data_IF_109175412824
#
_entry.id   IF_109175412824
#
_cell.length_a   1.000
_cell.length_b   1.000
_cell.length_c   1.000
_cell.angle_alpha   90.00
_cell.angle_beta   90.00
_cell.angle_gamma   90.00
#
_symmetry.space_group_name_H-M   'P 1'
#
loop_
_entity.id
_entity.type
_entity.pdbx_description
1 polymer ?
#
# COMPACT_ATOMS: atom_id res chain seq x y z
N UNK A 1 4.60 -13.79 4.08
CA UNK A 1 4.97 -12.85 2.98
C UNK A 1 4.12 -12.45 1.71
N UNK A 2 3.84 -11.09 2.13
CA UNK A 2 3.11 -9.97 1.32
C UNK A 2 2.06 -9.63 1.81
N UNK A 3 2.50 -7.85 2.40
CA UNK A 3 1.16 -6.79 2.64
C UNK A 3 0.91 -6.61 1.84
N UNK A 4 -0.49 -7.08 1.25
CA UNK A 4 -1.46 -5.75 0.09
C UNK A 4 -1.75 -4.64 0.47
N UNK A 5 -1.42 -3.64 0.06
CA UNK A 5 -2.36 -1.97 0.33
C UNK A 5 -2.75 -1.75 -0.92
N UNK A 6 -4.24 -1.91 -0.95
CA UNK A 6 -5.43 -1.47 -1.75
C UNK A 6 -5.79 0.07 -1.42
N UNK A 7 -5.46 0.95 -2.56
CA UNK A 7 -6.66 1.86 -2.47
C UNK A 7 -7.63 1.76 -3.28
N UNK A 8 -8.64 1.75 -2.28
CA UNK A 8 -9.99 1.56 -3.03
C UNK A 8 -11.06 3.04 -2.88
N UNK A 9 -10.71 3.39 -4.70
CA UNK A 9 -12.07 4.48 -4.94
C UNK A 9 -12.89 3.99 -5.77
N UNK A 10 -13.94 3.51 -4.81
CA UNK A 10 -15.15 3.42 -4.98
C UNK A 10 -15.55 2.69 -6.70
N UNK A 11 -16.04 0.90 -6.61
CA UNK A 11 -16.44 0.37 -7.01
C UNK A 11 -16.20 0.69 -9.01
N UNK A 12 -15.65 0.28 -9.53
CA UNK A 12 -15.91 0.49 -11.67
C UNK A 12 -14.73 -0.64 -11.87
N UNK A 13 -14.76 -1.27 -12.09
CA UNK A 13 -13.88 -2.55 -13.23
C UNK A 13 -13.46 -2.08 -13.78
N UNK A 14 -11.82 -1.65 -13.57
CA UNK A 14 -10.77 -1.50 -14.41
C UNK A 14 -9.67 -0.49 -13.95
N UNK A 15 -9.88 0.20 -12.53
CA UNK A 15 -8.05 0.50 -12.06
C UNK A 15 -8.08 0.41 -10.64
N UNK A 16 -7.69 -0.98 -10.14
CA UNK A 16 -7.52 -1.09 -8.72
C UNK A 16 -6.15 -0.23 -8.64
N UNK A 17 -5.76 0.20 -7.46
CA UNK A 17 -4.56 1.01 -6.93
C UNK A 17 -3.89 0.42 -6.36
N UNK A 18 -2.95 -0.42 -6.20
CA UNK A 18 -2.41 -1.15 -5.08
C UNK A 18 -0.60 -1.29 -5.13
N UNK A 19 -0.55 -1.42 -4.11
CA UNK A 19 1.01 -1.97 -4.11
C UNK A 19 1.34 -3.14 -3.40
N UNK A 20 2.68 -4.19 -3.41
CA UNK A 20 2.99 -4.65 -2.54
C UNK A 20 4.26 -5.14 -1.74
N UNK A 21 4.28 -5.21 -0.63
CA UNK A 21 5.16 -5.01 0.43
C UNK A 21 5.98 -5.85 1.30
N UNK A 22 7.28 -6.40 1.01
CA UNK A 22 7.36 -7.34 2.36
C UNK A 22 7.51 -7.41 3.58
N UNK A 23 6.57 -7.67 4.39
CA UNK A 23 6.15 -7.89 5.75
C UNK A 23 7.07 -8.40 6.77
N UNK A 24 8.23 -8.88 5.90
CA UNK A 24 9.19 -9.88 6.63
C UNK A 24 10.44 -9.08 6.79
N UNK A 25 10.84 -7.92 6.20
CA UNK A 25 11.67 -7.45 6.04
C UNK A 25 11.42 -5.76 6.65
N UNK A 26 12.69 -5.26 7.88
CA UNK A 26 11.92 -4.05 8.49
C UNK A 26 11.81 -2.67 7.21
N UNK A 27 10.85 -1.69 7.82
CA UNK A 27 10.21 -1.00 7.40
C UNK A 27 9.31 -1.05 5.87
N UNK A 28 9.35 -2.72 5.97
CA UNK A 28 8.12 -3.01 5.00
C UNK A 28 8.06 -2.68 3.53
N UNK A 29 9.25 -2.91 2.96
CA UNK A 29 9.64 -2.48 1.24
C UNK A 29 8.57 -2.66 0.23
N UNK A 30 8.51 -1.65 -0.49
CA UNK A 30 7.60 -2.30 -1.63
C UNK A 30 8.03 -3.18 -2.34
N UNK A 31 7.55 -3.74 -2.83
CA UNK A 31 8.05 -5.18 -3.79
C UNK A 31 7.76 -4.87 -5.16
N UNK A 32 6.58 -5.00 -5.15
CA UNK A 32 5.43 -4.67 -6.22
C UNK A 32 4.37 -2.79 -6.23
N UNK A 33 4.51 -2.38 -7.29
CA UNK A 33 3.52 -1.36 -7.79
C UNK A 33 3.36 -1.21 -8.83
N UNK A 34 1.45 -0.88 -8.74
CA UNK A 34 1.19 -1.07 -10.26
C UNK A 34 0.86 0.68 -10.78
N UNK A 35 0.79 0.54 -12.27
CA UNK A 35 0.65 1.76 -12.92
C UNK A 35 -0.45 2.48 -12.06
N UNK A 36 -1.30 2.35 -11.92
CA UNK A 36 -2.90 2.76 -11.40
C UNK A 36 -2.10 3.75 -10.02
N UNK A 37 -1.35 2.59 -9.05
CA UNK A 37 -0.90 3.97 -7.89
C UNK A 37 0.35 4.84 -8.10
N UNK A 38 1.49 4.69 -8.95
CA UNK A 38 2.32 5.25 -9.35
C UNK A 38 1.44 6.74 -9.70
N UNK A 39 0.48 6.54 -10.84
CA UNK A 39 -0.44 7.73 -11.61
C UNK A 39 -0.97 8.43 -10.33
N UNK A 40 -1.60 7.76 -9.30
CA UNK A 40 -2.33 8.29 -7.62
C UNK A 40 -1.80 9.29 -7.12
N UNK A 41 -0.55 8.85 -6.82
CA UNK A 41 0.63 9.56 -5.99
C UNK A 41 1.23 10.29 -6.55
N UNK A 42 2.26 10.22 -8.33
CA UNK A 42 2.56 10.91 -8.95
C UNK A 42 4.45 10.81 -8.71
N UNK A 43 4.40 9.77 -8.35
CA UNK A 43 5.75 8.97 -8.08
C UNK A 43 6.25 7.84 -9.90
N UNK A 44 7.42 8.17 -9.65
CA UNK A 44 7.85 6.68 -10.75
C UNK A 44 7.81 5.67 -10.05
N UNK A 45 7.58 4.30 -10.83
CA UNK A 45 7.67 3.12 -10.17
C UNK A 45 8.80 2.67 -9.36
N UNK A 46 10.36 3.03 -10.51
CA UNK A 46 11.59 3.26 -9.61
C UNK A 46 11.78 4.08 -8.36
N UNK A 47 11.04 5.05 -8.06
CA UNK A 47 10.95 5.82 -6.87
C UNK A 47 10.48 4.98 -5.56
N UNK A 48 9.38 4.20 -5.95
CA UNK A 48 8.10 3.68 -5.28
C UNK A 48 9.16 2.13 -4.55
N UNK A 49 10.05 1.42 -5.61
CA UNK A 49 10.24 0.38 -5.49
C UNK A 49 11.44 0.30 -4.09
N UNK A 50 11.50 -0.21 -2.97
CA UNK A 50 12.07 -0.67 -2.37
C UNK A 50 11.74 0.60 -1.18
N UNK A 51 11.13 1.35 -1.31
CA UNK A 51 10.54 2.44 -0.30
C UNK A 51 9.54 1.60 0.82
N UNK A 52 9.77 2.12 1.85
CA UNK A 52 8.63 1.75 2.79
C UNK A 52 6.73 2.09 2.47
N UNK A 53 6.17 0.99 2.63
CA UNK A 53 4.97 0.98 2.10
C UNK A 53 4.10 2.04 2.92
N UNK A 54 4.20 2.00 4.18
CA UNK A 54 3.79 3.24 4.93
C UNK A 54 4.18 4.53 4.61
N UNK A 55 4.57 4.74 2.79
CA UNK A 55 4.48 5.73 1.97
C UNK A 55 4.99 7.60 3.10
N UNK A 56 5.57 7.21 3.64
CA UNK A 56 5.99 8.73 4.61
C UNK A 56 6.59 9.53 4.12
N UNK A 57 6.85 9.39 2.89
CA UNK A 57 6.94 10.49 1.70
C UNK A 57 6.60 11.41 1.27
N UNK A 58 4.59 10.47 1.32
CA UNK A 58 3.89 11.31 0.72
C UNK A 58 3.11 11.91 1.77
N UNK A 59 3.52 11.85 3.79
CA UNK A 59 2.95 12.39 4.41
C UNK A 59 2.75 14.23 3.99
N UNK A 60 2.28 15.01 4.69
CA UNK A 60 2.08 16.73 4.86
C UNK A 60 1.72 16.61 5.95
N UNK A 61 1.74 18.35 6.29
CA UNK A 61 1.15 19.10 7.91
C UNK A 61 -0.24 18.27 7.76
N UNK A 62 -1.38 17.70 7.26
CA UNK A 62 -2.75 17.56 7.25
C UNK A 62 -2.67 15.83 7.36
N UNK A 63 -1.95 15.15 6.92
CA UNK A 63 -1.59 13.67 7.38
C UNK A 63 -2.02 13.45 8.55
N UNK A 64 -2.96 12.37 8.58
CA UNK A 64 -3.48 12.01 10.20
C UNK A 64 -2.13 11.08 11.21
N UNK A 65 -1.86 11.58 12.16
CA UNK A 65 -0.57 10.92 12.50
C UNK A 65 -1.58 9.54 13.27
N UNK A 66 -2.61 9.55 14.04
CA UNK A 66 -2.92 8.91 13.86
C UNK A 66 -3.73 7.53 13.30
N UNK A 67 -4.07 7.96 11.68
CA UNK A 67 -4.11 6.88 10.96
C UNK A 67 -2.00 6.32 10.39
N UNK A 68 -1.92 7.21 10.95
CA UNK A 68 -0.21 6.38 10.38
C UNK A 68 0.00 5.29 11.45
N UNK A 69 0.07 5.45 12.62
CA UNK A 69 -0.04 4.71 14.02
C UNK A 69 -0.86 3.79 13.79
N UNK A 70 -1.75 3.80 12.96
CA UNK A 70 -2.89 2.44 12.67
C UNK A 70 -2.32 1.66 11.69
N UNK A 71 -1.72 2.26 10.59
CA UNK A 71 -1.15 1.48 9.85
C UNK A 71 -0.36 0.28 10.28
N UNK A 72 0.79 1.52 10.96
CA UNK A 72 1.85 0.68 11.58
C UNK A 72 1.53 -0.89 12.44
N UNK A 73 0.82 -0.54 13.38
CA UNK A 73 0.41 -1.09 14.21
C UNK A 73 -0.32 -2.22 13.33
N UNK A 74 -1.28 -1.72 12.25
CA UNK A 74 -1.82 -2.93 11.32
C UNK A 74 -0.58 -4.34 10.63
N UNK A 75 0.50 -3.62 10.52
CA UNK A 75 1.66 -3.87 9.49
C UNK A 75 2.25 -4.77 10.58
N UNK A 76 2.90 -4.80 11.90
CA UNK A 76 3.26 -5.33 12.59
C UNK A 76 1.98 -6.52 13.49
N UNK A 77 1.22 -6.09 13.63
CA UNK A 77 0.40 -7.14 14.11
C UNK A 77 -0.26 -7.63 13.28
N UNK A 78 -0.39 -8.19 11.55
CA UNK A 78 -0.27 -8.87 10.33
C UNK A 78 -2.01 -8.72 10.27
N UNK A 79 -2.79 -7.44 11.09
CA UNK A 79 -4.03 -7.59 11.01
C UNK A 79 -4.50 -6.87 9.87
N UNK A 80 -5.86 -7.30 8.99
CA UNK A 80 -6.55 -6.56 8.14
C UNK A 80 -6.64 -5.55 8.55
N UNK A 81 -7.06 -4.24 7.73
CA UNK A 81 -7.73 -2.93 8.16
C UNK A 81 -7.92 -1.71 6.67
N UNK A 82 -8.84 -1.53 7.05
CA UNK A 82 -9.67 -0.09 6.14
C UNK A 82 -9.39 0.57 6.72
N UNK A 83 -8.59 2.20 6.74
CA UNK A 83 -8.49 2.74 6.90
C UNK A 83 -8.02 4.40 5.93
N UNK A 84 -8.58 5.50 6.30
CA UNK A 84 -8.30 7.13 5.31
C UNK A 84 -7.05 7.36 5.61
N UNK A 85 -6.54 8.01 4.85
CA UNK A 85 -5.07 9.00 5.08
C UNK A 85 -5.36 9.53 3.67
N UNK A 86 -4.29 10.75 4.05
CA UNK A 86 -4.29 12.36 3.35
C UNK A 86 -3.18 11.72 2.75
N UNK A 87 -2.76 12.13 1.61
CA UNK A 87 -1.44 11.62 0.83
C UNK A 87 -1.26 13.07 0.09
N UNK A 88 0.07 13.57 -0.16
CA UNK A 88 0.16 15.05 -0.79
C UNK A 88 1.19 14.29 -1.90
N UNK A 89 0.44 15.42 -2.79
CA UNK A 89 1.37 15.16 -4.73
C UNK A 89 1.32 16.28 -5.04
N UNK A 90 2.51 16.89 -4.83
CA UNK A 90 2.98 18.24 -5.74
C UNK A 90 1.90 19.47 -4.69
N UNK A 91 1.08 19.78 -5.58
CA UNK A 91 -0.19 21.13 -5.06
C UNK A 91 -1.46 20.18 -4.82
N UNK A 92 -1.41 18.97 -4.72
CA UNK A 92 -2.73 18.45 -4.41
C UNK A 92 -2.20 17.59 -3.40
N UNK A 93 -3.86 17.24 -2.57
CA UNK A 93 -4.04 16.23 -1.61
C UNK A 93 -4.83 15.34 -2.10
N UNK A 94 -4.39 14.30 -1.76
CA UNK A 94 -5.38 13.36 -2.24
C UNK A 94 -5.85 12.23 -1.01
N UNK A 95 -6.95 12.19 -0.68
CA UNK A 95 -7.60 11.30 -0.24
C UNK A 95 -7.78 9.89 -0.54
N UNK A 96 -7.06 8.73 0.38
CA UNK A 96 -6.82 7.70 0.23
C UNK A 96 -7.23 6.66 1.15
N UNK A 97 -8.01 5.80 0.83
CA UNK A 97 -8.90 4.55 1.36
C UNK A 97 -7.71 3.69 1.54
N UNK A 98 -6.95 3.12 2.09
CA UNK A 98 -6.09 2.27 2.36
C UNK A 98 -6.87 1.06 2.85
N UNK A 99 -6.63 -0.22 1.85
CA UNK A 99 -7.35 -1.57 2.63
C UNK A 99 -5.69 -2.38 2.81
N UNK A 100 -5.37 -2.44 4.03
CA UNK A 100 -4.42 -3.21 4.49
C UNK A 100 -5.05 -4.97 4.31
N UNK A 101 -4.15 -5.97 3.78
CA UNK A 101 -4.31 -7.36 3.72
C UNK A 101 -3.08 -7.46 4.21
N UNK A 102 -3.10 -8.75 5.22
CA UNK A 102 -1.90 -9.59 5.13
C UNK A 102 -2.06 -11.04 5.51
N UNK A 103 -1.41 -11.30 3.69
CA UNK A 103 -1.59 -12.78 3.53
C UNK A 103 -0.03 -13.85 4.92
N UNK A 104 -0.55 -13.80 5.88
CA UNK A 104 0.19 -14.95 6.49
C UNK A 104 0.36 -16.24 6.02
N UNK A 105 0.34 -16.28 5.04
CA UNK A 105 0.57 -18.00 4.45
C UNK A 105 2.03 -18.90 4.76
N UNK A 106 2.14 -19.17 5.76
CA UNK A 106 3.16 -19.97 6.53
C UNK A 106 2.72 -21.63 5.73
N UNK A 107 2.46 -21.88 4.85
CA UNK A 107 2.28 -22.78 4.29
C UNK A 107 1.96 -22.59 2.49
N UNK A 108 3.15 -23.29 2.05
CA UNK A 108 3.79 -23.57 0.98
C UNK A 108 3.41 -22.60 -0.39
N UNK A 109 4.92 -22.14 -0.65
CA UNK A 109 5.22 -21.46 -1.70
C UNK A 109 4.41 -21.98 -3.42
N UNK A 110 3.66 -23.38 -3.39
CA UNK A 110 3.14 -23.83 -4.51
C UNK A 110 1.51 -23.10 -4.91
N UNK A 111 0.86 -22.74 -4.11
CA UNK A 111 -0.44 -22.01 -4.38
C UNK A 111 -0.25 -20.30 -4.44
N UNK A 112 0.78 -20.11 -4.68
CA UNK A 112 0.26 -18.55 -5.49
C UNK A 112 -0.03 -18.98 -6.62
N UNK A 113 -1.50 -18.95 -6.97
CA UNK A 113 -2.52 -18.33 -8.22
C UNK A 113 -1.69 -17.22 -9.15
N UNK A 114 -1.29 -17.17 -10.10
CA UNK A 114 -0.39 -16.03 -10.75
C UNK A 114 -1.74 -15.15 -10.54
N UNK A 115 -1.29 -13.95 -9.66
CA UNK A 115 -1.57 -12.60 -10.13
C UNK A 115 -1.88 -12.51 -10.89
N UNK A 116 -3.24 -12.05 -11.84
CA UNK A 116 -3.63 -12.19 -13.39
C UNK A 116 -3.02 -10.68 -13.29
N UNK A 117 -1.50 -10.68 -14.10
CA UNK A 117 -1.20 -9.63 -15.03
C UNK A 117 -1.88 -9.83 -15.95
N UNK A 118 -2.32 -8.63 -16.03
CA UNK A 118 -3.25 -8.13 -17.61
C UNK A 118 -2.35 -7.87 -18.39
#
# INVERSE_FOLDING_TARGET
>A
MFSFLESSHHRVCGNRKFIVANAQVENYPIIFCNDGFCEMVGWSRASLMQRSCICEFLHGPLTSAVAVAQIKECLASCHEKQLEILYYRKDVIVVVILSLHSRCETRRYNQLKPFPIC
#
